data_IF_871897708113
#
_entry.id   IF_871897708113
#
_cell.length_a   1.000
_cell.length_b   1.000
_cell.length_c   1.000
_cell.angle_alpha   90.00
_cell.angle_beta   90.00
_cell.angle_gamma   90.00
#
_symmetry.space_group_name_H-M   'P 1'
#
loop_
_entity.id
_entity.type
_entity.pdbx_description
1 polymer ?
#
# COMPACT_ATOMS: atom_id res chain seq x y z
N UNK A 1 9.08 14.38 -22.86
CA UNK A 1 9.94 14.54 -22.26
C UNK A 1 9.53 14.51 -20.35
N UNK A 2 10.13 15.66 -20.41
CA UNK A 2 9.27 15.58 -18.76
C UNK A 2 8.61 14.51 -17.74
N UNK A 3 7.35 14.62 -18.25
CA UNK A 3 6.81 13.45 -17.87
C UNK A 3 7.08 12.35 -18.00
N UNK A 4 7.51 11.75 -19.13
CA UNK A 4 8.42 10.42 -19.43
C UNK A 4 9.81 10.18 -18.29
N UNK A 5 9.95 11.24 -18.39
CA UNK A 5 11.63 11.12 -17.53
C UNK A 5 10.84 10.81 -15.41
N UNK A 6 9.95 11.30 -15.32
CA UNK A 6 9.15 11.47 -14.00
C UNK A 6 8.80 9.76 -14.29
N UNK A 7 8.18 9.44 -14.93
CA UNK A 7 7.76 7.70 -15.01
C UNK A 7 8.81 7.03 -15.32
N UNK A 8 9.97 7.18 -16.04
CA UNK A 8 11.58 6.22 -15.70
C UNK A 8 11.59 6.15 -14.49
N UNK A 9 12.01 7.81 -13.58
CA UNK A 9 12.53 7.98 -12.19
C UNK A 9 11.72 6.94 -11.79
N UNK A 10 10.12 7.02 -11.21
CA UNK A 10 9.33 6.26 -10.19
C UNK A 10 9.66 4.45 -10.50
N UNK A 11 9.63 4.75 -12.01
CA UNK A 11 9.87 3.23 -11.98
C UNK A 11 11.20 2.69 -11.45
N UNK A 12 11.74 3.41 -12.00
CA UNK A 12 13.19 2.74 -11.44
C UNK A 12 13.63 2.75 -9.38
N UNK A 13 13.00 3.67 -9.00
CA UNK A 13 13.73 4.32 -7.76
C UNK A 13 12.76 3.94 -6.99
N UNK A 14 11.19 3.79 -7.23
CA UNK A 14 9.74 3.64 -5.68
C UNK A 14 9.97 2.30 -6.06
N UNK A 15 10.19 1.38 -6.69
CA UNK A 15 9.60 -0.26 -7.30
C UNK A 15 10.36 -1.21 -6.84
N UNK A 16 11.25 -0.58 -5.96
CA UNK A 16 12.59 -1.98 -5.63
C UNK A 16 12.44 -3.15 -5.13
N UNK A 17 11.40 -3.23 -4.22
CA UNK A 17 10.73 -3.92 -3.59
C UNK A 17 9.64 -5.18 -4.48
N UNK A 18 9.10 -4.27 -5.25
CA UNK A 18 8.31 -5.09 -6.00
C UNK A 18 9.32 -5.84 -7.39
N UNK A 19 10.64 -5.29 -7.70
CA UNK A 19 11.22 -6.31 -8.63
C UNK A 19 12.33 -7.32 -7.85
N UNK A 20 12.47 -6.94 -6.47
CA UNK A 20 13.19 -8.64 -5.53
C UNK A 20 11.98 -9.28 -5.57
N UNK A 21 10.61 -8.73 -5.11
CA UNK A 21 9.88 -9.33 -5.07
C UNK A 21 9.35 -10.79 -6.19
N UNK A 22 9.64 -9.83 -7.70
CA UNK A 22 9.49 -10.47 -8.76
C UNK A 22 10.32 -11.66 -9.21
N UNK A 23 11.80 -11.12 -8.58
CA UNK A 23 13.11 -11.83 -9.44
C UNK A 23 13.01 -13.25 -8.37
N UNK A 24 12.60 -13.27 -6.76
CA UNK A 24 12.00 -14.80 -6.31
C UNK A 24 11.24 -15.47 -6.86
N UNK A 25 10.07 -14.99 -7.33
CA UNK A 25 8.95 -15.89 -8.23
C UNK A 25 9.43 -15.83 -9.20
N UNK A 26 9.83 -15.55 -10.01
CA UNK A 26 10.38 -15.78 -10.90
C UNK A 26 11.78 -15.11 -11.12
N UNK A 27 12.59 -16.43 -11.37
CA UNK A 27 14.35 -16.68 -11.01
C UNK A 27 14.77 -15.83 -12.38
N UNK A 28 15.26 -14.95 -12.64
CA UNK A 28 15.71 -14.01 -13.89
C UNK A 28 16.91 -15.07 -14.38
N UNK A 29 17.52 -16.11 -14.44
CA UNK A 29 18.34 -17.27 -14.97
C UNK A 29 17.20 -17.69 -16.16
N UNK A 30 16.23 -18.03 -15.43
CA UNK A 30 15.20 -18.89 -16.64
C UNK A 30 14.16 -17.97 -17.44
N UNK A 31 13.56 -16.83 -16.47
CA UNK A 31 12.64 -15.72 -16.82
C UNK A 31 13.58 -14.44 -17.49
N UNK A 32 14.10 -14.13 -17.84
CA UNK A 32 14.51 -13.10 -17.64
C UNK A 32 14.12 -12.26 -19.18
N UNK A 33 13.46 -12.60 -19.71
CA UNK A 33 12.49 -12.08 -21.00
C UNK A 33 11.50 -11.75 -20.25
N UNK A 34 10.93 -12.54 -19.46
CA UNK A 34 9.19 -12.48 -18.85
C UNK A 34 9.40 -11.07 -17.62
N UNK A 35 10.30 -10.88 -16.62
CA UNK A 35 11.33 -10.00 -15.84
C UNK A 35 11.32 -8.33 -16.84
N UNK A 36 11.98 -8.56 -17.88
CA UNK A 36 11.57 -7.22 -18.58
C UNK A 36 10.65 -7.15 -19.06
N UNK A 37 9.84 -7.90 -19.59
CA UNK A 37 8.42 -7.30 -19.84
C UNK A 37 7.50 -6.96 -18.69
N UNK A 38 8.50 -6.96 -17.37
CA UNK A 38 7.34 -6.45 -16.22
C UNK A 38 7.62 -5.38 -16.53
N UNK A 39 9.18 -4.93 -16.61
CA UNK A 39 9.84 -3.77 -15.92
C UNK A 39 9.20 -2.26 -17.32
N UNK A 40 9.17 -3.49 -18.15
CA UNK A 40 8.06 -2.55 -19.73
C UNK A 40 7.47 -2.48 -18.89
N UNK A 41 6.49 -2.77 -18.62
CA UNK A 41 4.89 -2.98 -18.61
C UNK A 41 4.52 -1.90 -17.55
N UNK A 42 5.25 -2.11 -16.27
CA UNK A 42 5.21 -0.98 -14.93
C UNK A 42 5.82 0.31 -15.46
N UNK A 43 6.53 0.71 -16.44
CA UNK A 43 6.78 1.88 -17.03
C UNK A 43 5.85 2.31 -17.71
N UNK A 44 5.01 1.47 -18.84
CA UNK A 44 4.04 1.92 -19.12
C UNK A 44 2.96 2.52 -18.47
N UNK A 45 2.52 1.57 -17.36
CA UNK A 45 1.53 2.28 -16.35
C UNK A 45 1.51 3.10 -15.66
N UNK A 46 2.85 3.50 -15.47
CA UNK A 46 3.68 4.46 -14.89
C UNK A 46 3.95 6.10 -15.45
N UNK A 47 3.83 5.59 -16.92
CA UNK A 47 3.33 6.71 -18.02
C UNK A 47 2.45 7.34 -18.00
N UNK A 48 1.59 5.80 -17.97
CA UNK A 48 -0.38 6.24 -18.42
C UNK A 48 -0.65 7.03 -16.69
N UNK A 49 -0.30 6.69 -15.52
CA UNK A 49 -0.95 6.95 -14.84
C UNK A 49 -0.48 8.70 -14.30
N UNK A 50 0.98 8.72 -15.07
CA UNK A 50 1.78 10.23 -14.54
C UNK A 50 0.88 11.08 -15.92
N UNK A 51 0.72 10.48 -17.27
CA UNK A 51 0.04 11.09 -17.96
C UNK A 51 -1.23 12.00 -17.95
N UNK A 52 -2.36 10.48 -17.41
CA UNK A 52 -4.25 11.18 -17.17
C UNK A 52 -3.76 11.69 -15.84
N UNK A 53 -2.98 12.26 -15.01
CA UNK A 53 -3.32 12.99 -13.59
C UNK A 53 -2.40 14.38 -13.60
N UNK A 54 -1.40 14.74 -15.23
CA UNK A 54 -0.85 15.91 -15.31
C UNK A 54 -1.37 16.57 -16.36
N UNK A 55 -3.10 16.18 -16.56
CA UNK A 55 -3.55 16.75 -17.87
C UNK A 55 -3.78 18.14 -18.06
N UNK A 56 -3.62 18.81 -17.27
CA UNK A 56 -3.67 20.33 -17.25
C UNK A 56 -2.48 21.35 -16.74
N UNK A 57 -2.47 22.79 -17.54
CA UNK A 57 -0.97 22.67 -17.44
C UNK A 57 -0.45 23.64 -16.13
N UNK A 58 -2.01 23.88 -15.35
CA UNK A 58 -1.77 24.56 -13.94
C UNK A 58 -1.68 23.42 -13.05
N UNK A 59 -1.70 22.15 -12.91
CA UNK A 59 -1.46 20.98 -12.37
C UNK A 59 -0.98 19.85 -12.93
N UNK A 60 -0.15 20.08 -13.80
CA UNK A 60 1.23 19.06 -14.22
C UNK A 60 2.30 19.57 -13.19
N UNK A 61 2.93 20.59 -12.82
CA UNK A 61 3.71 20.39 -11.85
C UNK A 61 3.22 19.98 -10.79
N UNK A 62 2.36 20.43 -10.15
CA UNK A 62 1.96 20.20 -8.65
C UNK A 62 1.63 18.65 -8.58
N UNK A 63 1.36 17.71 -9.20
CA UNK A 63 0.81 16.67 -9.30
C UNK A 63 2.15 15.84 -9.67
N UNK A 64 3.09 16.30 -10.26
CA UNK A 64 4.83 15.38 -10.70
C UNK A 64 5.18 15.22 -9.39
N UNK A 65 5.31 16.00 -8.61
CA UNK A 65 6.10 16.69 -7.45
C UNK A 65 5.11 15.91 -6.13
N UNK A 66 4.03 15.86 -6.29
CA UNK A 66 3.20 14.95 -4.97
C UNK A 66 3.25 13.73 -5.84
N UNK A 67 3.57 12.89 -6.68
CA UNK A 67 3.35 11.76 -6.81
C UNK A 67 5.26 11.20 -6.77
N UNK A 68 6.34 12.16 -7.14
CA UNK A 68 7.76 11.77 -6.54
C UNK A 68 7.75 11.81 -5.12
N UNK A 69 7.23 12.37 -4.32
CA UNK A 69 7.02 12.42 -2.75
C UNK A 69 6.68 11.56 -2.25
N UNK A 70 5.33 11.32 -2.86
CA UNK A 70 4.04 10.37 -2.44
C UNK A 70 5.07 8.60 -3.25
N UNK A 71 5.70 8.58 -3.74
CA UNK A 71 6.52 7.29 -4.00
C UNK A 71 7.64 7.24 -3.39
N UNK A 72 8.49 8.18 -3.19
CA UNK A 72 9.60 8.55 -2.07
C UNK A 72 9.64 7.59 -0.99
N UNK A 73 7.99 8.30 -0.27
CA UNK A 73 7.76 8.00 0.75
C UNK A 73 7.15 6.72 1.10
N UNK A 74 6.48 6.37 0.12
CA UNK A 74 5.71 4.61 0.09
C UNK A 74 6.69 3.67 0.03
N UNK A 75 7.21 4.24 -1.17
CA UNK A 75 8.94 3.15 -1.37
C UNK A 75 9.47 2.76 0.02
N UNK A 76 9.90 4.04 0.66
CA UNK A 76 10.43 3.69 1.63
C UNK A 76 9.96 2.73 2.59
N UNK A 77 8.83 2.93 2.95
CA UNK A 77 7.98 2.19 3.98
C UNK A 77 8.05 0.26 3.27
N UNK A 78 7.65 0.37 2.18
CA UNK A 78 7.89 -0.90 1.62
C UNK A 78 9.37 -1.79 1.45
N UNK A 79 10.00 -0.83 1.18
CA UNK A 79 11.78 -1.06 1.23
C UNK A 79 11.83 -1.82 2.02
N UNK A 80 11.76 -0.55 3.36
CA UNK A 80 12.43 -1.18 4.78
C UNK A 80 11.48 -2.18 5.34
N UNK A 81 9.67 -1.90 5.38
CA UNK A 81 9.09 -2.77 6.84
C UNK A 81 8.36 -3.82 5.63
N UNK A 82 8.70 -4.41 4.28
CA UNK A 82 7.26 -4.50 3.65
C UNK A 82 5.94 -4.08 3.50
N UNK A 83 5.78 -3.06 3.85
CA UNK A 83 4.24 -2.31 4.23
C UNK A 83 3.60 -2.63 2.70
N UNK A 84 2.87 -3.09 2.47
CA UNK A 84 1.51 -2.79 1.59
C UNK A 84 0.48 -1.43 1.86
N UNK A 85 0.20 -0.39 0.86
CA UNK A 85 -0.57 0.71 1.10
C UNK A 85 -2.02 0.21 0.18
N UNK A 86 -2.50 -0.28 1.40
CA UNK A 86 -3.69 -0.85 1.29
C UNK A 86 -4.49 -0.44 1.78
N UNK A 87 -5.97 -0.26 1.79
CA UNK A 87 -7.18 0.18 2.53
C UNK A 87 -6.91 0.53 3.50
N UNK A 88 -6.82 -0.61 4.03
CA UNK A 88 -6.55 -0.85 5.92
C UNK A 88 -5.19 0.09 6.54
N UNK A 89 -3.90 -0.32 5.49
CA UNK A 89 -2.82 0.93 6.45
C UNK A 89 -2.88 2.36 5.88
N UNK A 90 -3.90 2.81 4.75
CA UNK A 90 -4.12 4.13 4.61
C UNK A 90 -4.74 4.64 6.02
N UNK A 91 -6.12 3.74 6.09
CA UNK A 91 -7.10 4.04 7.77
C UNK A 91 -6.54 3.81 8.75
N UNK A 92 -5.26 3.30 8.92
CA UNK A 92 -4.18 2.82 10.07
C UNK A 92 -3.33 3.96 10.00
N UNK A 93 -2.56 4.61 8.81
CA UNK A 93 -2.01 5.49 8.58
C UNK A 93 -2.91 7.23 9.08
N UNK A 94 -4.18 7.27 8.76
CA UNK A 94 -4.97 8.64 9.04
C UNK A 94 -5.18 7.87 10.58
N UNK A 95 -5.65 7.49 11.51
CA UNK A 95 -5.50 7.05 12.35
C UNK A 95 -4.63 6.77 13.72
N UNK A 96 -3.78 6.96 13.11
CA UNK A 96 -1.54 6.59 13.91
C UNK A 96 -1.77 8.41 14.28
N UNK A 97 -1.29 7.48 16.09
CA UNK A 97 -0.61 9.01 16.63
C UNK A 97 0.76 9.05 16.46
N UNK A 98 0.89 11.10 16.84
CA UNK A 98 1.90 11.19 16.82
C UNK A 98 2.85 10.19 17.62
N UNK A 99 2.69 9.88 18.61
CA UNK A 99 3.44 9.16 19.62
C UNK A 99 4.07 7.85 18.84
N UNK A 100 3.59 7.21 17.98
CA UNK A 100 3.80 6.40 17.05
C UNK A 100 4.69 6.59 15.81
N UNK A 101 4.26 7.54 15.58
CA UNK A 101 5.06 8.09 14.28
C UNK A 101 6.51 8.82 14.30
N UNK A 102 6.76 9.46 15.53
CA UNK A 102 7.89 9.91 15.92
C UNK A 102 9.07 8.85 15.84
N UNK A 103 8.84 7.77 16.48
CA UNK A 103 9.46 6.39 16.40
C UNK A 103 10.20 5.44 14.82
N UNK A 104 9.30 6.17 13.75
CA UNK A 104 9.06 5.51 12.47
C UNK A 104 10.20 6.66 11.81
N UNK A 105 10.12 8.33 12.18
CA UNK A 105 10.74 9.11 11.83
C UNK A 105 12.12 9.13 12.12
N UNK A 106 13.17 7.96 11.38
CA UNK A 106 15.06 8.43 11.38
C UNK A 106 15.72 8.73 10.39
N UNK A 107 16.81 9.46 10.22
CA UNK A 107 17.55 9.81 9.57
C UNK A 107 17.48 8.95 8.21
N UNK A 108 17.49 8.15 8.03
CA UNK A 108 17.44 7.27 6.72
C UNK A 108 16.30 7.72 5.87
N UNK A 109 15.06 7.63 6.53
CA UNK A 109 13.91 7.64 6.10
C UNK A 109 13.83 9.29 5.76
N UNK A 110 14.52 10.17 6.47
CA UNK A 110 14.78 11.84 5.99
C UNK A 110 15.71 11.60 4.37
N UNK A 111 16.62 11.55 5.13
CA UNK A 111 17.85 10.90 3.48
C UNK A 111 16.77 10.64 2.01
N UNK A 112 16.23 9.42 2.31
CA UNK A 112 15.58 9.01 1.17
C UNK A 112 14.60 9.87 0.46
N UNK A 113 13.49 10.55 1.32
CA UNK A 113 13.17 11.65 0.90
C UNK A 113 13.51 12.61 0.20
N UNK A 114 14.78 13.04 0.63
CA UNK A 114 15.29 14.53 0.41
C UNK A 114 15.96 13.95 -0.94
N UNK A 115 16.52 12.62 -1.53
CA UNK A 115 17.34 12.75 -1.93
C UNK A 115 16.55 11.48 -3.64
N UNK A 116 15.17 11.08 -3.16
CA UNK A 116 14.23 10.96 -4.12
C UNK A 116 12.91 11.40 -3.96
N UNK A 117 12.74 12.15 -3.16
CA UNK A 117 11.49 12.70 -3.33
C UNK A 117 11.82 14.56 -3.63
N UNK A 118 12.51 15.03 -2.67
CA UNK A 118 11.98 16.49 -2.60
C UNK A 118 13.35 17.30 -4.01
N UNK A 119 14.51 16.91 -4.06
CA UNK A 119 15.37 16.88 -5.05
C UNK A 119 14.94 16.81 -6.35
N UNK A 120 14.57 15.96 -6.92
CA UNK A 120 13.88 15.29 -8.54
C UNK A 120 12.17 16.39 -8.43
N UNK A 121 12.35 17.12 -7.51
CA UNK A 121 10.73 17.75 -7.35
C UNK A 121 11.00 18.85 -7.33
N UNK A 122 12.29 19.64 -6.90
CA UNK A 122 13.18 21.01 -7.32
C UNK A 122 13.47 20.88 -9.15
N UNK A 123 13.92 19.81 -9.41
CA UNK A 123 14.11 19.57 -10.52
C UNK A 123 13.03 19.74 -11.48
N UNK A 124 12.08 19.26 -11.14
CA UNK A 124 10.58 19.45 -11.80
C UNK A 124 10.32 20.78 -11.54
N UNK A 125 10.25 21.24 -10.63
CA UNK A 125 9.88 22.73 -10.27
C UNK A 125 10.25 24.07 -11.12
N UNK A 126 11.92 23.84 -11.47
CA UNK A 126 12.79 24.53 -12.08
C UNK A 126 12.69 24.65 -13.37
N UNK A 127 12.16 23.41 -14.23
CA UNK A 127 12.21 23.36 -15.40
C UNK A 127 11.14 23.81 -16.35
N UNK A 128 11.92 24.55 -16.96
CA UNK A 128 10.49 25.66 -17.93
C UNK A 128 10.06 24.08 -18.97
N UNK A 129 8.67 24.45 -18.83
CA UNK A 129 7.38 23.72 -19.52
C UNK A 129 6.69 24.37 -20.52
N UNK A 130 7.38 24.06 -21.74
CA UNK A 130 6.71 24.84 -23.19
C UNK A 130 5.04 24.62 -23.56
N UNK A 131 4.18 25.23 -23.54
CA UNK A 131 3.22 24.65 -23.19
C UNK A 131 2.60 24.75 -24.91
N UNK A 132 2.15 23.33 -25.77
CA UNK A 132 1.91 24.03 -26.81
C UNK A 132 0.46 24.54 -26.63
N UNK A 133 0.14 24.79 -27.93
CA UNK A 133 -1.46 25.37 -28.66
C UNK A 133 -2.11 24.01 -28.14
N UNK A 134 -3.68 24.38 -27.89
CA UNK A 134 -4.56 23.60 -27.15
C UNK A 134 -4.96 21.92 -28.09
N UNK A 135 -4.83 22.17 -29.36
CA UNK A 135 -4.55 20.78 -30.58
C UNK A 135 -3.42 20.31 -30.34
N UNK A 136 -2.34 21.14 -30.37
CA UNK A 136 -1.08 20.27 -30.64
C UNK A 136 -0.40 19.57 -29.17
N UNK A 137 -1.59 19.87 -27.74
CA UNK A 137 -1.25 19.74 -26.56
C UNK A 137 -2.20 18.32 -26.46
N UNK A 138 -3.39 18.11 -27.21
CA UNK A 138 -4.21 17.64 -26.81
C UNK A 138 -3.58 16.39 -27.90
N UNK A 139 -2.89 16.27 -28.88
CA UNK A 139 -2.35 15.33 -29.97
C UNK A 139 -1.45 14.21 -29.08
N UNK A 140 0.21 15.42 -28.59
CA UNK A 140 1.00 15.01 -27.73
C UNK A 140 0.21 13.98 -27.18
N UNK A 141 -0.65 14.09 -26.64
CA UNK A 141 -1.22 13.72 -24.42
C UNK A 141 -2.08 12.39 -25.46
N UNK A 142 -2.49 12.19 -26.37
CA UNK A 142 -2.89 11.23 -27.15
C UNK A 142 -2.04 9.80 -27.81
N UNK A 143 -0.72 10.74 -28.25
CA UNK A 143 0.03 9.97 -28.16
C UNK A 143 0.98 9.27 -27.15
N UNK A 144 1.14 9.91 -25.74
CA UNK A 144 1.40 9.24 -25.25
C UNK A 144 0.63 8.25 -24.09
N UNK A 145 -0.66 8.51 -24.02
CA UNK A 145 -1.77 7.71 -24.00
C UNK A 145 -1.71 6.16 -24.76
N UNK A 146 -1.19 6.32 -26.03
CA UNK A 146 -1.65 5.37 -27.02
C UNK A 146 0.03 4.69 -26.96
N UNK A 147 1.24 5.47 -26.54
CA UNK A 147 2.33 4.72 -26.34
C UNK A 147 2.46 3.87 -24.96
N UNK A 148 1.72 4.68 -24.20
CA UNK A 148 1.84 3.56 -22.90
C UNK A 148 0.98 2.55 -22.91
N UNK A 149 -0.43 2.49 -23.10
CA UNK A 149 -1.23 1.38 -23.74
C UNK A 149 -0.40 0.07 -24.78
N UNK A 150 0.57 0.91 -25.30
CA UNK A 150 1.32 -0.04 -26.36
C UNK A 150 2.60 -0.63 -25.63
N UNK A 151 2.85 0.30 -24.77
CA UNK A 151 3.64 -0.21 -23.85
C UNK A 151 3.06 -1.37 -23.16
N UNK A 152 1.86 -1.30 -22.22
CA UNK A 152 1.50 -2.56 -21.38
C UNK A 152 0.90 -3.22 -22.24
N UNK A 153 0.24 -3.26 -23.43
CA UNK A 153 -0.76 -4.29 -24.14
C UNK A 153 0.07 -5.45 -24.80
N UNK A 154 1.11 -4.93 -25.65
CA UNK A 154 1.93 -5.69 -26.53
C UNK A 154 2.70 -6.55 -25.72
N UNK A 155 3.48 -6.30 -24.39
CA UNK A 155 4.04 -7.26 -23.98
C UNK A 155 3.25 -8.49 -23.01
N UNK A 156 2.18 -7.95 -22.75
CA UNK A 156 1.22 -8.78 -21.85
C UNK A 156 0.10 -9.92 -23.01
N UNK A 157 0.33 -9.31 -24.64
CA UNK A 157 -0.43 -10.47 -25.27
C UNK A 157 0.81 -11.32 -25.69
N UNK A 158 2.13 -10.79 -25.84
CA UNK A 158 3.20 -11.91 -26.32
C UNK A 158 3.57 -12.81 -25.04
N UNK A 159 3.28 -12.24 -24.41
CA UNK A 159 4.06 -13.39 -22.66
C UNK A 159 2.25 -13.54 -22.01
N UNK A 160 1.55 -13.89 -22.60
CA UNK A 160 -0.15 -13.96 -22.61
C UNK A 160 0.16 -15.33 -21.12
N UNK A 161 0.32 -16.44 -21.59
CA UNK A 161 0.47 -17.29 -20.35
C UNK A 161 0.87 -16.94 -18.95
N UNK A 162 2.18 -16.03 -18.89
CA UNK A 162 2.96 -16.04 -17.81
C UNK A 162 2.44 -14.68 -17.09
N UNK A 163 1.92 -13.73 -17.95
CA UNK A 163 1.11 -12.77 -17.22
C UNK A 163 -0.47 -13.45 -16.92
N UNK A 164 -1.14 -14.44 -17.61
CA UNK A 164 -1.96 -14.71 -16.73
C UNK A 164 -1.82 -15.94 -15.53
N UNK A 165 -0.78 -16.53 -15.37
CA UNK A 165 -0.34 -17.14 -14.23
C UNK A 165 0.01 -15.84 -13.13
N UNK A 166 1.15 -15.03 -13.32
CA UNK A 166 1.02 -13.95 -12.67
C UNK A 166 -0.07 -12.94 -11.90
N UNK A 167 -1.17 -12.95 -12.78
CA UNK A 167 -2.31 -11.83 -12.03
C UNK A 167 -3.52 -13.08 -11.68
N UNK A 168 -3.32 -14.25 -11.39
CA UNK A 168 -3.83 -15.32 -11.37
C UNK A 168 -3.50 -15.45 -9.64
N UNK A 169 -2.20 -15.81 -9.38
CA UNK A 169 -1.61 -16.79 -8.79
C UNK A 169 -0.64 -15.81 -7.71
N UNK A 170 -0.52 -14.93 -8.37
CA UNK A 170 0.77 -14.28 -7.63
C UNK A 170 -0.14 -12.79 -7.40
N UNK A 171 -1.29 -12.59 -6.86
CA UNK A 171 -1.87 -11.29 -6.86
C UNK A 171 -1.35 -10.20 -5.76
N UNK A 172 -1.05 -10.63 -5.07
CA UNK A 172 0.10 -9.82 -3.85
C UNK A 172 0.71 -8.92 -4.49
N UNK A 173 1.60 -9.36 -5.39
CA UNK A 173 2.57 -9.06 -5.75
C UNK A 173 2.04 -7.49 -6.20
N UNK A 174 1.12 -7.07 -7.48
CA UNK A 174 0.96 -5.60 -7.75
C UNK A 174 0.28 -4.97 -6.52
N UNK A 175 0.49 -5.11 -5.48
CA UNK A 175 -0.02 -4.01 -4.37
C UNK A 175 0.94 -3.57 -3.66
N UNK A 176 2.71 -4.35 -4.13
CA UNK A 176 3.93 -3.73 -4.28
C UNK A 176 4.43 -2.25 -4.70
N UNK A 177 3.56 -2.15 -5.83
CA UNK A 177 3.45 -0.97 -6.56
C UNK A 177 3.53 0.23 -6.43
N UNK A 178 4.90 1.32 -6.56
CA UNK A 178 4.78 2.66 -5.78
C UNK A 178 4.78 3.40 -6.98
N UNK A 179 3.85 4.74 -6.92
CA UNK A 179 3.10 5.46 -5.94
C UNK A 179 1.09 4.62 -6.19
N UNK A 180 1.16 3.58 -7.32
CA UNK A 180 -0.11 3.53 -8.06
C UNK A 180 -1.00 3.02 -6.78
N UNK A 181 -0.36 1.96 -5.78
CA UNK A 181 -1.42 0.93 -5.12
C UNK A 181 -1.93 2.41 -4.22
N UNK A 182 -0.60 3.13 -3.60
CA UNK A 182 -1.70 4.12 -2.37
C UNK A 182 -2.17 4.94 -3.42
N UNK A 183 -2.71 5.41 -4.79
CA UNK A 183 -3.46 6.07 -5.49
C UNK A 183 -4.86 5.35 -5.69
N UNK A 184 -4.88 3.93 -6.10
CA UNK A 184 -5.71 3.19 -5.81
C UNK A 184 -6.55 3.20 -4.58
N UNK A 185 -5.90 2.74 -3.43
CA UNK A 185 -6.34 2.68 -2.45
C UNK A 185 -7.27 3.20 -1.56
N UNK A 186 -6.57 5.29 -2.12
CA UNK A 186 -7.69 5.87 -1.92
C UNK A 186 -8.61 6.01 -1.89
N UNK A 187 -8.47 5.79 -3.83
CA UNK A 187 -10.18 6.12 -4.47
C UNK A 187 -11.06 4.91 -3.87
N UNK A 188 -10.36 4.04 -3.72
CA UNK A 188 -11.46 3.00 -2.92
C UNK A 188 -11.73 3.29 -1.91
N UNK A 189 -10.80 3.73 -0.66
CA UNK A 189 -11.45 4.42 0.63
C UNK A 189 -12.42 4.95 0.36
N UNK A 190 -12.46 6.18 -0.01
CA UNK A 190 -13.30 7.34 -0.64
C UNK A 190 -14.92 6.74 -1.43
N UNK A 191 -14.78 5.55 -2.21
CA UNK A 191 -15.70 4.85 -2.70
C UNK A 191 -16.71 4.38 -1.08
N UNK A 192 -15.50 3.52 -0.47
CA UNK A 192 -16.21 2.68 0.92
C UNK A 192 -16.60 3.79 1.80
N UNK A 193 -16.45 4.89 2.00
CA UNK A 193 -16.67 5.82 2.92
C UNK A 193 -17.80 6.83 2.70
N UNK A 194 -18.29 7.17 0.74
CA UNK A 194 -19.11 7.58 0.29
C UNK A 194 -20.41 6.56 1.13
N UNK A 195 -20.17 5.30 0.62
CA UNK A 195 -21.41 4.04 0.65
C UNK A 195 -21.60 3.80 2.14
N UNK A 196 -20.41 4.34 3.18
CA UNK A 196 -20.78 4.12 4.65
C UNK A 196 -22.11 5.89 4.72
N UNK A 197 -21.76 6.92 4.31
CA UNK A 197 -22.49 8.46 4.41
C UNK A 197 -23.87 7.71 4.21
N UNK A 198 -23.97 7.26 2.79
CA UNK A 198 -25.22 6.82 1.82
C UNK A 198 -25.82 5.88 2.65
N UNK A 199 -25.81 4.93 3.21
CA UNK A 199 -26.34 4.11 3.62
C UNK A 199 -27.76 4.04 4.56
N UNK A 200 -28.11 3.60 4.80
CA UNK A 200 -29.46 4.03 5.63
C UNK A 200 -29.11 4.16 7.37
N UNK A 201 -28.94 4.99 7.93
CA UNK A 201 -28.42 5.19 9.78
C UNK A 201 -29.63 4.22 10.41
N UNK A 202 -30.60 3.46 9.97
CA UNK A 202 -31.45 2.51 10.75
C UNK A 202 -30.25 1.40 11.81
N UNK A 203 -30.17 2.04 13.07
CA UNK A 203 -29.34 1.13 13.92
C UNK A 203 -30.32 -0.42 14.60
N UNK A 204 -29.85 -0.80 13.16
CA UNK A 204 -29.97 -2.65 13.66
C UNK A 204 -29.68 -2.85 14.90
N UNK A 205 -30.71 -2.81 15.95
CA UNK A 205 -30.31 -3.74 17.08
C UNK A 205 -30.45 -4.81 16.99
N UNK A 206 -29.40 -5.45 17.21
CA UNK A 206 -29.12 -7.27 17.59
C UNK A 206 -29.34 -7.90 18.65
N UNK A 207 -29.75 -9.02 18.90
CA UNK A 207 -29.83 -9.49 20.19
C UNK A 207 -31.07 -8.91 20.81
N UNK A 208 -32.61 -8.64 20.16
CA UNK A 208 -33.49 -7.68 21.20
C UNK A 208 -34.41 -9.09 21.77
N UNK A 209 -34.28 -10.13 21.93
CA UNK A 209 -34.66 -11.47 22.87
C UNK A 209 -33.27 -11.36 23.89
N UNK A 210 -32.13 -11.06 23.99
CA UNK A 210 -31.37 -11.42 25.54
C UNK A 210 -31.89 -10.54 27.01
N UNK A 211 -32.74 -11.70 27.35
CA UNK A 211 -32.94 -11.04 28.49
C UNK A 211 -31.97 -12.06 29.75
N UNK A 212 -31.97 -11.01 30.42
CA UNK A 212 -30.85 -11.45 31.86
C UNK A 212 -31.74 -12.49 32.94
N UNK A 213 -31.71 -13.46 32.51
CA UNK A 213 -32.91 -14.47 33.22
C UNK A 213 -31.97 -14.58 35.02
N UNK A 214 -31.15 -14.18 35.41
CA UNK A 214 -30.87 -13.60 37.04
C UNK A 214 -30.73 -12.62 37.34
N UNK A 215 -31.47 -12.77 38.43
CA UNK A 215 -31.42 -10.94 39.56
C UNK A 215 -30.37 -11.09 39.86
N UNK A 216 -29.98 -10.02 40.36
CA UNK A 216 -28.67 -9.24 41.36
C UNK A 216 -28.84 -9.57 42.74
N UNK A 217 -29.67 -9.80 43.40
CA UNK A 217 -30.11 -10.40 44.90
C UNK A 217 -29.76 -11.92 45.03
N UNK A 218 -30.38 -12.75 43.79
CA UNK A 218 -30.32 -14.30 43.54
C UNK A 218 -28.35 -14.77 43.21
N UNK A 219 -27.46 -14.39 43.27
CA UNK A 219 -26.37 -14.34 42.51
C UNK A 219 -25.38 -13.79 43.24
N UNK A 220 -24.10 -13.56 43.58
CA UNK A 220 -22.93 -13.16 43.47
C UNK A 220 -22.60 -12.29 42.76
N UNK A 221 -22.34 -11.01 42.79
CA UNK A 221 -21.70 -10.13 41.48
C UNK A 221 -20.49 -10.83 40.92
N UNK A 222 -20.69 -10.35 39.66
CA UNK A 222 -19.61 -11.29 38.41
C UNK A 222 -18.73 -10.01 38.08
N UNK A 223 -17.55 -9.98 38.17
CA UNK A 223 -16.78 -8.85 37.51
C UNK A 223 -15.88 -9.52 36.56
N UNK A 224 -16.00 -8.70 35.35
CA UNK A 224 -15.35 -9.21 34.10
C UNK A 224 -14.28 -8.61 33.56
N UNK A 225 -12.60 -8.76 33.14
CA UNK A 225 -12.07 -7.79 32.78
C UNK A 225 -11.88 -8.68 30.96
N UNK A 226 -11.70 -7.86 30.33
CA UNK A 226 -11.46 -8.31 29.12
C UNK A 226 -10.18 -7.45 28.37
N UNK A 227 -9.47 -8.38 28.61
CA UNK A 227 -8.08 -7.32 27.93
C UNK A 227 -7.70 -7.87 26.39
N UNK A 228 -7.72 -6.35 25.73
CA UNK A 228 -7.53 -6.16 24.05
C UNK A 228 -6.50 -6.60 24.50
N UNK A 229 -5.67 -7.12 23.78
CA UNK A 229 -3.88 -7.48 23.15
C UNK A 229 -3.76 -6.05 21.62
N UNK A 230 -2.76 -5.95 21.44
CA UNK A 230 -2.54 -5.22 20.40
C UNK A 230 -1.62 -6.05 19.87
N UNK A 231 0.07 -6.13 19.75
CA UNK A 231 1.17 -6.24 18.64
C UNK A 231 1.63 -8.22 19.52
N UNK A 232 1.29 -8.44 20.21
CA UNK A 232 1.58 -9.42 20.85
C UNK A 232 1.31 -10.94 19.94
N UNK A 233 2.60 -11.60 19.89
CA UNK A 233 1.98 -13.30 18.77
C UNK A 233 2.21 -14.33 19.21
N UNK A 234 1.51 -15.32 19.11
CA UNK A 234 1.13 -16.22 19.44
C UNK A 234 2.52 -17.26 19.93
N UNK A 235 3.22 -17.44 18.85
CA UNK A 235 4.89 -17.50 18.35
C UNK A 235 5.66 -17.32 19.71
N UNK A 236 5.65 -16.54 20.47
CA UNK A 236 6.74 -15.65 21.39
C UNK A 236 5.86 -15.87 22.84
N UNK A 237 5.05 -16.45 22.89
CA UNK A 237 4.24 -16.73 23.96
C UNK A 237 4.83 -18.21 24.77
N UNK A 238 5.97 -18.21 25.71
CA UNK A 238 6.03 -19.76 26.44
C UNK A 238 4.90 -20.50 26.92
N UNK A 239 3.82 -20.45 26.90
CA UNK A 239 2.60 -21.36 26.81
C UNK A 239 2.23 -22.03 25.63
N UNK A 240 2.84 -21.60 24.66
CA UNK A 240 2.60 -22.06 23.49
C UNK A 240 4.38 -22.77 22.97
N UNK A 241 4.99 -22.79 23.49
CA UNK A 241 6.33 -24.18 23.38
C UNK A 241 7.37 -22.62 23.45
N UNK A 242 7.51 -21.78 23.47
CA UNK A 242 8.48 -20.89 22.90
C UNK A 242 9.81 -20.66 23.78
N UNK A 243 11.16 -20.96 23.42
CA UNK A 243 11.95 -20.86 24.08
C UNK A 243 12.13 -20.03 25.01
N UNK A 244 11.79 -19.14 25.15
CA UNK A 244 12.00 -18.25 26.63
C UNK A 244 10.67 -17.81 27.16
N UNK A 245 10.81 -18.04 28.72
CA UNK A 245 9.61 -17.91 29.60
C UNK A 245 9.32 -16.44 29.44
N UNK A 246 8.79 -15.59 28.45
CA UNK A 246 8.13 -14.51 28.21
C UNK A 246 7.02 -14.39 29.10
N UNK A 247 6.29 -15.21 29.58
CA UNK A 247 4.76 -14.68 30.93
C UNK A 247 5.08 -15.58 31.92
N UNK A 248 6.25 -15.39 32.67
CA UNK A 248 6.81 -15.98 34.12
C UNK A 248 5.82 -15.65 35.01
N UNK A 249 5.30 -14.56 35.18
CA UNK A 249 4.07 -14.41 36.22
C UNK A 249 2.84 -15.11 35.81
N UNK A 250 2.46 -14.97 34.84
CA UNK A 250 1.40 -16.04 34.32
C UNK A 250 1.47 -17.63 34.62
N UNK A 251 2.41 -18.05 34.16
CA UNK A 251 3.22 -19.49 34.70
C UNK A 251 2.73 -19.60 36.34
N UNK A 252 2.86 -18.85 36.99
CA UNK A 252 2.65 -18.96 38.31
C UNK A 252 1.21 -19.25 39.07
N UNK A 253 -0.08 -18.61 38.52
CA UNK A 253 -1.10 -18.66 39.08
C UNK A 253 -2.27 -19.72 38.23
N UNK A 254 -2.55 -20.13 39.40
CA UNK A 254 -3.58 -21.45 39.09
C UNK A 254 -4.74 -21.05 38.71
N UNK A 255 -5.28 -21.83 38.19
CA UNK A 255 -6.56 -21.68 37.04
C UNK A 255 -6.57 -20.75 35.63
N UNK A 256 -5.38 -19.93 35.29
CA UNK A 256 -5.21 -20.13 33.70
C UNK A 256 -5.00 -20.60 32.74
N UNK A 257 -6.14 -20.77 31.53
CA UNK A 257 -6.26 -21.55 30.58
C UNK A 257 -5.73 -20.91 29.32
N UNK A 258 -4.25 -21.17 28.28
CA UNK A 258 -4.03 -21.08 27.41
C UNK A 258 -4.69 -21.65 26.44
N UNK A 259 -4.89 -20.81 25.00
CA UNK A 259 -5.41 -21.41 24.03
C UNK A 259 -4.38 -21.05 22.57
N UNK A 260 -3.99 -21.72 22.43
CA UNK A 260 -2.88 -22.65 21.46
C UNK A 260 -2.80 -22.33 19.78
N UNK A 261 -4.70 -21.95 19.83
CA UNK A 261 -4.46 -22.05 18.30
C UNK A 261 -5.78 -20.95 18.28
N UNK A 262 -5.50 -19.56 18.00
CA UNK A 262 -6.42 -18.58 18.17
C UNK A 262 -5.78 -17.77 16.74
N UNK A 263 -7.01 -17.32 15.38
CA UNK A 263 -5.99 -16.86 14.36
C UNK A 263 -7.48 -15.16 14.33
N UNK A 264 -6.53 -14.37 14.35
CA UNK A 264 -6.93 -13.20 13.72
C UNK A 264 -7.11 -12.85 12.51
#
# INVERSE_FOLDING_TARGET
VLVASVAVFLTATANLTFFDKISQTYPIADNLGFVLTIAVVLFGAMLLITTLLSSYRYVLKPVLILLLIMGAVTSYFTDTYGTVYDTTMLQNALQTDQAETKDLLNAAFIMRIIGLGVLPSLLVAFVKVDYPTWGKGLMRRLGLIVASLALILLPVVAFSSHYASFFRVHKPLRSYVNPIMPIYSVGKLASIEYKKASAPKDTIYHAKDAVQATKPDMRKPRLVVFVVGETARADHVSFNGYERDTFPQLAKIDGVTNFSNVTS
#
